data_IF_628783209399
#
_entry.id   IF_628783209399
#
_cell.length_a   1.000
_cell.length_b   1.000
_cell.length_c   1.000
_cell.angle_alpha   90.00
_cell.angle_beta   90.00
_cell.angle_gamma   90.00
#
_symmetry.space_group_name_H-M   'P 1'
#
loop_
_entity.id
_entity.type
_entity.pdbx_description
1 polymer ?
#
# COMPACT_ATOMS: atom_id res chain seq x y z
N UNK A 1 -22.68 -15.84 27.57
CA UNK A 1 -21.30 -16.55 26.89
C UNK A 1 -20.11 -16.23 27.72
N UNK A 2 -19.23 -17.37 28.35
CA UNK A 2 -18.36 -17.65 29.19
C UNK A 2 -17.02 -16.84 28.62
N UNK A 3 -16.22 -15.72 29.77
CA UNK A 3 -15.22 -15.23 29.36
C UNK A 3 -14.07 -15.58 28.31
N UNK A 4 -14.08 -16.71 28.51
CA UNK A 4 -12.80 -17.63 27.40
C UNK A 4 -13.23 -17.53 26.42
N UNK A 5 -14.48 -17.56 26.02
CA UNK A 5 -15.60 -17.79 24.80
C UNK A 5 -15.08 -16.68 24.37
N UNK A 6 -15.58 -15.80 24.77
CA UNK A 6 -15.38 -14.42 24.14
C UNK A 6 -14.34 -13.90 23.93
N UNK A 7 -13.20 -14.19 25.00
CA UNK A 7 -11.71 -13.56 24.33
C UNK A 7 -10.86 -14.54 23.48
N UNK A 8 -11.42 -15.98 22.99
CA UNK A 8 -10.98 -16.54 22.01
C UNK A 8 -12.11 -16.19 20.62
N UNK A 9 -13.18 -16.14 20.42
CA UNK A 9 -13.52 -15.36 19.37
C UNK A 9 -12.93 -13.94 19.22
N UNK A 10 -12.65 -12.88 20.12
CA UNK A 10 -11.63 -11.73 19.64
C UNK A 10 -10.35 -11.95 18.85
N UNK A 11 -9.55 -13.40 19.53
CA UNK A 11 -8.39 -14.19 19.01
C UNK A 11 -8.88 -14.27 17.59
N UNK A 12 -9.60 -15.11 17.19
CA UNK A 12 -10.27 -15.88 15.53
C UNK A 12 -10.71 -14.56 14.72
N UNK A 13 -11.32 -13.60 15.48
CA UNK A 13 -11.35 -12.35 14.88
C UNK A 13 -10.16 -11.88 14.40
N UNK A 14 -9.32 -11.41 15.25
CA UNK A 14 -7.82 -10.57 15.18
C UNK A 14 -6.91 -11.22 13.56
N UNK A 15 -6.99 -12.89 14.14
CA UNK A 15 -6.44 -13.72 12.81
C UNK A 15 -7.00 -13.89 11.43
N UNK A 16 -8.60 -13.76 11.79
CA UNK A 16 -9.57 -13.43 10.25
C UNK A 16 -9.26 -12.27 9.34
N UNK A 17 -8.80 -10.88 10.40
CA UNK A 17 -9.02 -9.56 9.46
C UNK A 17 -7.36 -9.72 9.19
N UNK A 18 -5.89 -10.49 10.07
CA UNK A 18 -4.83 -10.59 9.40
C UNK A 18 -4.61 -11.30 8.04
N UNK A 19 -5.46 -12.40 8.04
CA UNK A 19 -5.69 -13.79 7.24
C UNK A 19 -6.60 -13.29 5.87
N UNK A 20 -7.71 -12.73 6.29
CA UNK A 20 -8.45 -11.51 5.37
C UNK A 20 -7.11 -10.53 3.86
N UNK A 21 -6.38 -10.02 4.77
CA UNK A 21 -5.85 -9.29 4.69
C UNK A 21 -4.52 -9.68 3.82
N UNK A 22 -3.96 -10.48 4.27
CA UNK A 22 -2.47 -10.92 3.51
C UNK A 22 -2.88 -12.01 2.34
N UNK A 23 -4.23 -12.65 2.27
CA UNK A 23 -4.85 -13.35 1.24
C UNK A 23 -5.05 -12.48 0.02
N UNK A 24 -5.60 -11.53 0.57
CA UNK A 24 -6.14 -10.44 -0.47
C UNK A 24 -4.87 -10.23 -1.33
N UNK A 25 -3.58 -9.96 -0.51
CA UNK A 25 -2.78 -9.83 -1.17
C UNK A 25 -1.74 -10.98 -1.95
N UNK A 26 -1.93 -12.25 -1.42
CA UNK A 26 -2.01 -12.99 -2.48
C UNK A 26 -1.97 -13.72 -3.74
N UNK A 27 -3.87 -12.77 -4.10
CA UNK A 27 -4.94 -13.61 -4.28
C UNK A 27 -4.85 -12.20 -5.37
N UNK A 28 -3.95 -10.83 -5.20
CA UNK A 28 -4.12 -9.28 -5.75
C UNK A 28 -5.50 -8.69 -6.20
N UNK A 29 -6.44 -9.46 -5.18
CA UNK A 29 -7.55 -9.14 -4.92
C UNK A 29 -7.36 -6.93 -4.93
N UNK A 30 -8.62 -6.47 -5.47
CA UNK A 30 -8.66 -5.11 -5.22
C UNK A 30 -8.84 -4.71 -3.20
N UNK A 31 -8.74 -3.87 -2.94
CA UNK A 31 -8.78 -3.15 -1.59
C UNK A 31 -7.85 -4.24 -0.99
N UNK A 32 -8.40 -3.91 0.60
CA UNK A 32 -7.39 -4.63 1.93
C UNK A 32 -8.13 -5.62 3.13
N UNK A 33 -9.50 -5.69 3.06
CA UNK A 33 -10.40 -6.82 3.71
C UNK A 33 -9.47 -6.47 5.31
N UNK A 34 -8.86 -5.99 5.88
CA UNK A 34 -8.44 -5.78 6.69
C UNK A 34 -9.53 -5.65 7.95
N UNK A 35 -10.52 -5.35 8.09
CA UNK A 35 -11.50 -5.13 8.67
C UNK A 35 -12.81 -6.51 8.76
N UNK A 36 -12.14 -7.39 8.46
CA UNK A 36 -13.82 -8.35 8.17
C UNK A 36 -13.49 -9.11 9.67
N UNK A 37 -12.48 -9.38 9.89
CA UNK A 37 -12.70 -10.14 11.64
C UNK A 37 -13.01 -8.76 12.63
N UNK A 38 -12.99 -8.00 12.58
CA UNK A 38 -13.69 -6.54 13.20
C UNK A 38 -14.94 -6.65 13.29
N UNK A 39 -15.83 -6.80 12.10
CA UNK A 39 -17.21 -6.90 11.37
C UNK A 39 -17.61 -8.45 12.42
N UNK A 40 -16.90 -9.27 12.05
CA UNK A 40 -17.74 -10.37 12.16
C UNK A 40 -17.52 -10.10 14.24
N UNK A 41 -16.70 -9.89 15.00
CA UNK A 41 -16.42 -9.72 16.34
C UNK A 41 -18.01 -8.91 16.58
N UNK A 42 -17.62 -7.79 15.69
CA UNK A 42 -18.95 -6.46 16.34
C UNK A 42 -20.27 -7.24 16.42
N UNK A 43 -20.55 -8.18 15.31
CA UNK A 43 -21.78 -9.05 15.04
C UNK A 43 -22.00 -10.08 16.42
N UNK A 44 -20.83 -11.12 16.29
CA UNK A 44 -20.80 -12.19 17.61
C UNK A 44 -20.55 -11.87 19.02
N UNK A 45 -20.53 -10.76 19.34
CA UNK A 45 -19.58 -10.74 20.38
C UNK A 45 -20.12 -9.91 21.66
N UNK A 46 -20.20 -9.48 22.68
CA UNK A 46 -20.51 -8.16 23.18
C UNK A 46 -20.02 -6.98 22.44
N UNK A 47 -20.46 -5.75 23.03
CA UNK A 47 -19.97 -4.48 22.76
C UNK A 47 -18.58 -4.34 22.53
N UNK A 48 -17.62 -5.16 23.85
CA UNK A 48 -15.97 -4.83 24.37
C UNK A 48 -15.98 -5.54 23.52
N UNK A 49 -16.38 -6.80 23.35
CA UNK A 49 -15.55 -8.00 22.35
C UNK A 49 -14.83 -7.11 21.01
N UNK A 50 -16.23 -6.85 20.08
CA UNK A 50 -16.05 -5.86 19.02
C UNK A 50 -14.97 -4.90 19.00
N UNK A 51 -14.69 -4.01 19.95
CA UNK A 51 -13.36 -3.28 20.39
C UNK A 51 -11.94 -3.46 20.74
N UNK A 52 -12.40 -4.74 21.94
CA UNK A 52 -10.74 -5.21 21.62
C UNK A 52 -10.43 -6.21 20.52
N UNK A 53 -11.51 -7.05 19.31
CA UNK A 53 -11.24 -7.01 17.81
C UNK A 53 -10.49 -5.87 17.50
N UNK A 54 -11.28 -4.36 17.48
CA UNK A 54 -10.75 -3.40 16.72
C UNK A 54 -9.47 -2.67 16.96
N UNK A 55 -8.99 -3.17 18.36
CA UNK A 55 -7.42 -2.95 18.87
C UNK A 55 -6.87 -4.33 18.83
N UNK A 56 -6.95 -5.43 18.76
CA UNK A 56 -6.21 -6.59 18.52
C UNK A 56 -5.94 -7.01 17.10
N UNK A 57 -6.73 -6.67 16.04
CA UNK A 57 -6.46 -6.64 14.58
C UNK A 57 -5.28 -5.84 13.91
N UNK A 58 -5.36 -4.63 14.14
CA UNK A 58 -4.56 -4.06 13.47
C UNK A 58 -2.63 -4.12 14.32
N UNK A 59 -2.82 -4.56 15.77
CA UNK A 59 -1.78 -4.56 16.40
C UNK A 59 -1.14 -6.25 15.85
N UNK A 60 -2.18 -7.01 15.35
CA UNK A 60 -1.34 -8.01 14.59
C UNK A 60 -1.16 -7.77 12.83
N UNK A 61 -1.53 -7.01 12.56
CA UNK A 61 -1.55 -6.39 11.28
C UNK A 61 -0.14 -5.50 11.41
N UNK A 62 0.46 -4.81 12.01
CA UNK A 62 1.58 -4.38 12.43
C UNK A 62 2.98 -5.16 11.81
N UNK A 63 2.74 -6.79 12.54
CA UNK A 63 3.93 -7.36 12.13
C UNK A 63 4.03 -7.58 10.70
N UNK A 64 2.84 -7.51 9.49
CA UNK A 64 2.66 -7.58 8.19
C UNK A 64 3.04 -5.84 7.86
N UNK A 65 2.47 -5.12 7.55
CA UNK A 65 2.96 -3.65 7.77
C UNK A 65 2.88 -2.51 8.68
N UNK A 66 3.90 -2.14 8.56
CA UNK A 66 4.10 -1.31 9.88
C UNK A 66 3.77 0.10 9.67
N UNK A 67 2.55 0.37 8.66
CA UNK A 67 2.02 1.49 8.31
C UNK A 67 0.56 1.41 9.83
N UNK A 68 0.29 -0.05 10.22
CA UNK A 68 -0.60 -0.27 10.97
C UNK A 68 -0.80 0.67 12.75
N UNK A 69 1.00 1.36 12.98
CA UNK A 69 1.31 1.59 13.93
C UNK A 69 0.44 2.87 14.48
N UNK A 70 0.45 4.01 13.43
CA UNK A 70 -0.32 4.75 13.19
C UNK A 70 -1.57 5.11 12.84
N UNK A 71 -1.81 3.83 12.08
CA UNK A 71 -3.52 3.83 11.53
C UNK A 71 -3.81 3.01 12.70
N UNK A 72 -3.51 2.85 13.90
CA UNK A 72 -4.13 2.10 15.05
C UNK A 72 -5.50 2.03 15.49
N UNK A 73 -5.76 3.62 15.36
CA UNK A 73 -6.95 4.11 15.96
C UNK A 73 -8.39 4.13 14.76
N UNK A 74 -7.69 3.91 13.97
CA UNK A 74 -8.51 3.28 12.93
C UNK A 74 -9.61 2.49 12.91
N UNK A 75 -9.16 1.33 13.31
CA UNK A 75 -9.88 -0.14 13.70
C UNK A 75 -11.54 0.11 14.57
N UNK A 76 -10.52 1.01 15.47
CA UNK A 76 -11.54 0.80 17.17
C UNK A 76 -12.29 2.08 16.62
N UNK A 77 -12.32 2.96 15.93
CA UNK A 77 -13.23 4.14 15.44
C UNK A 77 -14.49 3.33 15.04
N UNK A 78 -13.87 3.00 13.97
CA UNK A 78 -14.77 1.95 13.02
C UNK A 78 -15.93 1.17 13.61
N UNK A 79 -15.20 0.11 14.47
CA UNK A 79 -15.54 -0.56 15.43
C UNK A 79 -17.12 0.07 16.43
N UNK A 80 -16.60 1.11 16.91
CA UNK A 80 -17.27 1.95 17.69
C UNK A 80 -18.56 2.51 16.33
N UNK A 81 -18.23 3.33 15.18
CA UNK A 81 -19.68 3.58 14.67
C UNK A 81 -20.48 2.68 14.17
N UNK A 82 -19.83 1.23 13.81
CA UNK A 82 -20.78 0.32 13.75
C UNK A 82 -21.70 -0.39 14.65
N UNK A 83 -20.92 -0.46 15.76
CA UNK A 83 -21.73 -0.78 16.88
C UNK A 83 -23.00 0.20 17.26
N UNK A 84 -22.37 1.59 17.34
CA UNK A 84 -23.68 2.70 17.47
C UNK A 84 -24.76 2.47 16.56
N UNK A 85 -24.32 2.39 14.81
CA UNK A 85 -25.17 2.03 13.79
C UNK A 85 -25.56 1.00 14.19
N UNK A 86 -25.19 -0.60 14.77
CA UNK A 86 -26.19 -1.31 14.51
C UNK A 86 -27.39 -1.31 15.55
N UNK A 87 -27.40 -0.38 16.70
CA UNK A 87 -29.05 -0.13 17.15
C UNK A 87 -30.27 0.42 15.90
N UNK A 88 -29.50 1.21 15.73
CA UNK A 88 -30.39 1.77 14.32
C UNK A 88 -30.62 0.88 13.10
N UNK A 89 -30.02 -0.46 12.61
CA UNK A 89 -30.05 -1.34 11.42
C UNK A 89 -31.56 -1.62 11.60
N UNK A 90 -33.00 -2.26 12.26
CA UNK A 90 -34.03 -2.85 12.00
C UNK A 90 -35.43 -1.40 10.92
N UNK A 91 -34.47 0.19 11.66
CA UNK A 91 -34.98 0.70 10.90
C UNK A 91 -34.26 1.89 9.71
N UNK A 92 -32.77 1.54 10.15
CA UNK A 92 -31.86 2.13 8.75
C UNK A 92 -31.16 1.26 8.47
N UNK A 93 -31.30 0.09 7.84
CA UNK A 93 -30.31 -0.65 7.54
C UNK A 93 -28.93 -0.20 6.49
N UNK A 94 -29.12 0.76 5.34
CA UNK A 94 -27.85 1.60 4.87
C UNK A 94 -27.44 2.45 5.67
N UNK A 95 -27.88 2.83 6.94
CA UNK A 95 -26.74 3.59 7.85
C UNK A 95 -25.53 2.56 8.20
N UNK A 96 -26.22 1.12 8.52
CA UNK A 96 -25.25 0.27 9.21
C UNK A 96 -23.78 -0.11 8.51
N UNK A 97 -24.14 0.10 7.23
CA UNK A 97 -22.99 -0.39 6.22
C UNK A 97 -22.39 0.91 5.45
N UNK A 98 -23.00 1.66 5.64
CA UNK A 98 -22.64 3.14 4.79
C UNK A 98 -21.72 3.91 5.76
N UNK A 99 -22.41 4.08 7.05
CA UNK A 99 -21.42 5.18 7.89
C UNK A 99 -19.94 4.41 8.28
N UNK A 100 -20.17 3.41 8.78
CA UNK A 100 -18.12 2.60 8.80
C UNK A 100 -17.26 2.50 7.79
N UNK A 101 -18.03 2.23 6.86
CA UNK A 101 -17.37 1.91 5.18
C UNK A 101 -16.82 3.73 4.87
N UNK A 102 -17.84 4.88 5.16
CA UNK A 102 -17.33 6.03 5.33
C UNK A 102 -16.36 6.64 6.27
N UNK A 103 -16.10 6.33 7.49
CA UNK A 103 -15.75 6.41 8.56
C UNK A 103 -14.19 5.70 7.99
N UNK A 104 -14.05 4.84 7.88
CA UNK A 104 -13.07 3.51 7.35
C UNK A 104 -12.13 4.87 6.54
N UNK A 105 -12.34 4.57 5.19
CA UNK A 105 -12.38 5.43 4.34
C UNK A 105 -11.49 7.08 4.14
N UNK A 106 -12.63 7.53 5.17
CA UNK A 106 -12.22 9.01 5.73
C UNK A 106 -11.08 9.15 6.33
N UNK A 107 -10.82 8.09 7.61
CA UNK A 107 -10.03 8.36 8.47
C UNK A 107 -8.57 7.55 7.49
N UNK A 108 -8.33 6.85 7.23
CA UNK A 108 -7.33 6.41 6.19
C UNK A 108 -7.15 7.45 5.46
N UNK A 109 -7.35 8.48 4.85
CA UNK A 109 -7.20 9.70 3.57
C UNK A 109 -6.87 10.83 4.61
N UNK A 110 -7.53 10.92 5.73
CA UNK A 110 -7.10 12.12 6.91
C UNK A 110 -5.85 11.63 7.39
N UNK A 111 -5.34 9.95 7.66
CA UNK A 111 -4.31 9.75 7.72
C UNK A 111 -3.39 10.06 6.61
N UNK A 112 -3.72 9.84 5.56
CA UNK A 112 -2.30 10.04 3.92
C UNK A 112 -2.60 11.58 4.12
N UNK A 113 -3.19 12.18 4.04
CA UNK A 113 -3.09 13.63 4.09
C UNK A 113 -2.31 14.29 5.41
N UNK A 114 -2.35 14.07 6.51
CA UNK A 114 -1.48 14.51 7.85
C UNK A 114 -0.15 13.92 7.63
N UNK A 115 0.21 12.97 7.25
CA UNK A 115 1.64 12.12 7.04
C UNK A 115 2.08 13.13 5.60
N UNK A 116 1.78 13.18 4.64
CA UNK A 116 1.97 13.50 3.25
C UNK A 116 2.13 14.71 3.34
N UNK A 117 1.17 15.79 4.26
CA UNK A 117 1.40 17.36 4.10
C UNK A 117 0.38 17.56 3.22
N UNK A 118 -0.11 16.49 2.49
CA UNK A 118 -1.25 16.90 1.35
C UNK A 118 -2.67 17.55 1.48
N UNK A 119 -3.12 18.16 2.58
CA UNK A 119 -4.18 19.05 3.21
C UNK A 119 -4.96 19.43 2.01
N UNK A 120 -4.43 20.47 1.63
CA UNK A 120 -4.83 21.24 -0.13
C UNK A 120 -5.00 20.25 -0.95
N UNK A 121 -5.20 19.00 -0.88
CA UNK A 121 -5.59 18.08 -1.47
C UNK A 121 -6.63 17.05 -1.21
N UNK A 122 -7.15 17.11 -0.28
CA UNK A 122 -8.02 16.54 0.81
C UNK A 122 -9.38 16.34 -0.28
N UNK A 123 -9.67 17.43 -1.27
CA UNK A 123 -11.01 16.92 -1.79
C UNK A 123 -10.58 16.17 -3.36
N UNK A 124 -9.53 16.46 -3.71
CA UNK A 124 -9.09 14.86 -5.10
C UNK A 124 -9.17 13.98 -4.86
N UNK A 125 -8.14 13.73 -2.83
CA UNK A 125 -7.89 12.35 -2.30
C UNK A 125 -9.53 11.93 -2.39
N UNK A 126 -10.47 12.47 -1.58
CA UNK A 126 -11.90 12.25 -1.31
C UNK A 126 -12.30 11.60 -2.62
N UNK A 127 -12.14 11.87 -3.80
CA UNK A 127 -12.46 11.69 -5.18
C UNK A 127 -11.68 10.38 -6.14
N UNK A 128 -11.07 9.82 -4.77
CA UNK A 128 -10.10 9.06 -5.63
C UNK A 128 -10.58 8.31 -5.89
N UNK A 129 -9.73 6.90 -6.76
CA UNK A 129 -9.99 5.22 -6.75
C UNK A 129 -9.56 5.20 -5.22
N UNK A 130 -8.64 5.33 -4.89
CA UNK A 130 -8.51 4.83 -3.84
C UNK A 130 -9.47 5.06 -2.48
N UNK A 131 -10.17 6.14 -2.45
CA UNK A 131 -11.29 5.98 -1.55
C UNK A 131 -12.41 5.65 -2.03
N UNK A 132 -12.63 5.21 -2.83
CA UNK A 132 -14.22 4.35 -3.51
C UNK A 132 -13.60 2.96 -3.59
N UNK A 133 -12.11 2.53 -3.85
CA UNK A 133 -11.55 1.21 -3.03
C UNK A 133 -11.74 0.74 -1.40
N UNK A 134 -11.40 1.89 -0.65
CA UNK A 134 -11.75 1.76 0.76
C UNK A 134 -12.81 1.20 1.24
N UNK A 135 -13.74 2.33 0.54
CA UNK A 135 -15.09 2.21 0.81
C UNK A 135 -15.84 0.51 0.82
N UNK A 136 -15.92 0.79 -0.65
CA UNK A 136 -16.55 -0.79 -1.24
C UNK A 136 -15.38 -1.89 -0.34
N UNK A 137 -14.12 -2.19 -0.04
CA UNK A 137 -13.49 -3.00 0.87
C UNK A 137 -13.99 -2.98 1.87
N UNK A 138 -14.56 -1.79 3.03
CA UNK A 138 -15.42 -1.79 4.28
C UNK A 138 -16.57 -2.84 3.93
N UNK A 139 -17.12 -2.12 3.19
CA UNK A 139 -18.76 -2.90 2.79
C UNK A 139 -18.57 -4.41 2.11
N UNK A 140 -17.24 -5.09 1.44
CA UNK A 140 -17.22 -6.65 1.38
C UNK A 140 -16.73 -7.06 2.72
N UNK A 141 -15.80 -6.88 3.42
CA UNK A 141 -15.33 -7.09 4.69
C UNK A 141 -16.65 -7.37 5.74
N UNK A 142 -17.26 -6.47 5.52
CA UNK A 142 -18.38 -6.71 6.47
C UNK A 142 -19.89 -7.94 5.93
N UNK A 143 -19.76 -8.10 4.57
CA UNK A 143 -20.40 -8.81 4.02
C UNK A 143 -19.90 -10.27 4.19
N UNK A 144 -18.38 -10.59 3.89
CA UNK A 144 -18.13 -11.60 4.27
C UNK A 144 -17.88 -11.98 5.96
N UNK A 145 -17.69 -10.66 6.96
CA UNK A 145 -17.40 -10.79 8.38
C UNK A 145 -18.56 -11.65 8.72
N UNK A 146 -20.23 -11.34 7.99
CA UNK A 146 -21.35 -11.43 8.18
C UNK A 146 -21.65 -12.85 8.23
N UNK A 147 -21.28 -13.58 6.84
CA UNK A 147 -21.10 -14.49 6.28
C UNK A 147 -20.56 -15.96 7.63
N UNK A 148 -19.13 -15.01 7.54
CA UNK A 148 -18.61 -16.31 8.81
C UNK A 148 -19.09 -16.20 10.21
N UNK A 149 -19.73 -15.01 10.29
CA UNK A 149 -20.34 -15.18 11.78
C UNK A 149 -21.53 -15.68 11.81
N UNK A 150 -22.62 -16.33 10.50
CA UNK A 150 -23.30 -16.99 10.79
C UNK A 150 -22.90 -18.35 10.58
N UNK A 151 -21.82 -18.58 10.27
CA UNK A 151 -21.18 -20.06 10.55
C UNK A 151 -20.76 -20.56 11.82
N UNK A 152 -20.32 -19.58 12.19
CA UNK A 152 -19.52 -19.60 13.74
C UNK A 152 -20.96 -19.36 14.71
N UNK A 153 -22.02 -18.98 14.53
CA UNK A 153 -22.92 -18.21 15.44
C UNK A 153 -23.50 -19.91 16.06
N UNK A 154 -23.36 -19.64 17.57
CA UNK A 154 -23.94 -20.78 18.19
C UNK A 154 -22.79 -21.91 18.74
N UNK A 155 -21.20 -21.73 18.06
CA UNK A 155 -20.00 -22.35 17.96
C UNK A 155 -19.10 -22.40 19.83
N UNK A 156 -19.00 -23.31 20.48
CA UNK A 156 -18.13 -23.30 21.47
C UNK A 156 -16.95 -22.96 21.24
N UNK A 157 -16.30 -23.14 22.86
CA UNK A 157 -15.08 -23.00 22.69
C UNK A 157 -13.86 -23.63 21.24
N UNK A 158 -14.48 -25.17 21.30
CA UNK A 158 -13.52 -26.02 20.39
C UNK A 158 -14.11 -25.44 19.00
N UNK A 159 -15.07 -24.58 18.71
CA UNK A 159 -15.58 -24.65 17.10
C UNK A 159 -14.43 -23.14 17.11
N UNK A 160 -14.42 -21.57 17.68
CA UNK A 160 -13.62 -20.99 17.87
C UNK A 160 -12.22 -21.44 17.76
N UNK A 161 -11.84 -22.37 18.26
CA UNK A 161 -10.33 -22.74 18.22
C UNK A 161 -9.82 -22.91 17.25
N UNK A 162 -10.80 -24.08 16.69
CA UNK A 162 -10.86 -24.62 15.32
C UNK A 162 -10.79 -23.53 14.59
N UNK A 163 -11.48 -22.33 14.18
CA UNK A 163 -11.64 -20.95 13.73
C UNK A 163 -10.36 -20.41 13.24
N UNK A 164 -9.65 -20.54 14.79
CA UNK A 164 -8.11 -19.70 15.10
C UNK A 164 -6.98 -20.66 13.99
N UNK A 165 -7.05 -21.81 14.18
CA UNK A 165 -6.09 -22.66 13.80
C UNK A 165 -6.38 -22.94 11.88
N UNK A 166 -7.80 -22.81 11.79
CA UNK A 166 -7.88 -22.29 10.22
C UNK A 166 -7.40 -20.90 9.70
N UNK A 167 -7.68 -19.87 10.31
CA UNK A 167 -7.22 -18.23 9.83
C UNK A 167 -5.99 -18.03 9.88
N UNK A 168 -4.98 -18.81 11.60
CA UNK A 168 -3.77 -18.88 11.35
C UNK A 168 -3.04 -19.40 10.08
N UNK A 169 -3.10 -21.16 9.72
CA UNK A 169 -3.09 -21.50 8.62
C UNK A 169 -3.26 -20.60 7.15
N UNK A 170 -4.41 -20.24 6.93
CA UNK A 170 -4.57 -18.92 5.75
C UNK A 170 -3.49 -18.09 5.95
N UNK A 171 -3.26 -17.29 7.27
CA UNK A 171 -2.48 -16.38 6.73
C UNK A 171 -0.78 -16.67 6.68
N UNK A 172 -0.35 -17.83 7.03
CA UNK A 172 0.87 -18.24 6.76
C UNK A 172 0.89 -18.19 5.59
N UNK A 173 -0.01 -19.54 5.26
CA UNK A 173 -0.20 -20.12 3.69
C UNK A 173 -0.15 -18.70 2.51
N UNK A 174 -0.73 -17.91 2.83
CA UNK A 174 -0.86 -16.64 1.70
C UNK A 174 0.57 -15.64 2.07
N UNK A 175 0.89 -15.87 2.95
CA UNK A 175 1.95 -15.05 3.69
C UNK A 175 3.44 -15.41 2.87
N UNK A 176 3.71 -16.81 2.69
CA UNK A 176 4.08 -18.03 1.75
C UNK A 176 3.99 -17.34 0.37
N UNK A 177 3.30 -17.16 -0.47
CA UNK A 177 2.93 -16.75 -1.41
C UNK A 177 3.18 -15.37 -1.40
N UNK A 178 2.86 -14.42 -0.53
CA UNK A 178 3.28 -12.70 -0.95
C UNK A 178 4.37 -12.13 -0.60
N UNK A 179 5.62 -13.55 0.03
CA UNK A 179 6.84 -13.14 0.29
C UNK A 179 8.07 -13.43 -0.76
N UNK A 180 6.91 -14.91 -1.58
CA UNK A 180 7.54 -15.06 -3.21
C UNK A 180 7.71 -14.54 -4.25
N UNK A 181 6.21 -13.63 -3.56
CA UNK A 181 5.67 -12.45 -5.17
C UNK A 181 6.17 -11.36 -4.77
N UNK A 182 6.69 -10.66 -3.68
CA UNK A 182 7.08 -9.33 -3.07
C UNK A 182 7.93 -9.48 -2.51
N UNK A 183 8.13 -9.80 -1.10
CA UNK A 183 9.12 -9.61 -0.08
C UNK A 183 10.57 -9.85 -0.58
N UNK A 184 10.05 -11.67 -0.81
CA UNK A 184 11.67 -11.93 -1.90
C UNK A 184 12.23 -11.42 -3.02
N UNK A 185 11.53 -11.03 -3.60
CA UNK A 185 12.29 -9.74 -4.52
C UNK A 185 13.66 -8.76 -4.35
N UNK A 186 13.40 -8.23 -2.88
CA UNK A 186 14.59 -7.55 -2.28
C UNK A 186 16.55 -8.69 -2.34
N UNK A 187 15.93 -9.67 -2.72
CA UNK A 187 17.42 -10.34 -3.25
C UNK A 187 17.72 -10.22 -5.00
N UNK A 188 16.73 -9.75 -5.49
CA UNK A 188 17.40 -9.50 -6.94
C UNK A 188 18.12 -8.10 -6.85
N UNK A 189 18.35 -7.42 -5.90
CA UNK A 189 18.67 -5.87 -5.74
C UNK A 189 19.75 -6.31 -4.81
N UNK A 190 21.16 -6.19 -5.48
CA UNK A 190 22.48 -5.91 -4.44
C UNK A 190 22.74 -4.79 -4.25
N UNK A 191 23.31 -4.70 -3.19
CA UNK A 191 24.08 -3.24 -2.83
C UNK A 191 24.84 -2.61 -3.59
N UNK A 192 24.71 -1.64 -3.84
CA UNK A 192 25.64 -0.34 -4.33
C UNK A 192 26.34 0.78 -3.48
N UNK A 193 28.03 0.07 -3.83
CA UNK A 193 29.06 1.18 -3.01
C UNK A 193 28.65 2.72 -2.95
N UNK A 194 28.30 3.15 -2.26
CA UNK A 194 27.86 4.64 -2.12
C UNK A 194 26.17 4.77 -1.93
N UNK A 195 25.43 3.93 -2.28
CA UNK A 195 23.99 4.18 -1.92
C UNK A 195 23.13 3.51 -1.03
N UNK A 196 22.27 4.07 -0.73
CA UNK A 196 21.31 3.82 0.31
C UNK A 196 19.92 2.57 -0.12
N UNK A 197 20.21 1.67 0.52
CA UNK A 197 19.04 0.40 -0.42
C UNK A 197 18.10 0.25 0.44
N UNK A 198 16.39 0.36 0.11
CA UNK A 198 15.43 0.01 0.55
C UNK A 198 14.25 -0.89 -0.03
N UNK A 199 13.62 -1.11 0.66
CA UNK A 199 12.58 -2.37 0.36
C UNK A 199 11.47 -1.67 1.42
N UNK A 200 10.51 -1.08 0.43
CA UNK A 200 9.40 -0.76 1.03
C UNK A 200 7.52 -1.63 0.31
N UNK A 201 6.75 -1.14 1.97
CA UNK A 201 5.59 -1.97 0.92
C UNK A 201 4.84 -0.14 1.02
N UNK A 202 4.07 -0.18 -0.32
CA UNK A 202 3.78 1.23 -1.05
C UNK A 202 2.37 1.29 -0.79
N UNK A 203 1.48 0.22 -0.32
CA UNK A 203 -0.07 0.37 -0.75
C UNK A 203 -0.41 1.48 0.28
N UNK A 204 0.28 2.27 1.50
CA UNK A 204 -0.71 3.40 1.90
C UNK A 204 0.15 4.69 0.98
N UNK A 205 1.13 4.36 0.19
CA UNK A 205 1.79 5.57 -0.82
C UNK A 205 0.64 5.54 -1.97
N UNK A 206 0.41 4.71 -2.48
CA UNK A 206 -0.51 4.24 -3.59
C UNK A 206 -1.93 4.25 -3.22
N UNK A 207 -2.16 4.59 -2.05
CA UNK A 207 -3.66 4.36 -1.62
C UNK A 207 -4.46 5.55 -2.42
N UNK A 208 -4.25 6.70 -2.85
CA UNK A 208 -4.88 7.21 -3.81
C UNK A 208 -5.33 6.62 -5.32
N UNK A 209 -4.64 5.81 -5.67
CA UNK A 209 -4.50 5.04 -6.64
C UNK A 209 -5.54 3.89 -6.27
N UNK A 210 -5.46 3.38 -5.32
CA UNK A 210 -6.72 2.05 -4.93
C UNK A 210 -5.40 0.67 -5.43
N UNK A 211 -4.40 0.92 -5.38
CA UNK A 211 -3.20 0.17 -6.18
C UNK A 211 -1.79 -0.06 -4.65
N UNK A 212 -1.89 -1.77 -4.72
CA UNK A 212 -0.61 -2.13 -3.82
C UNK A 212 0.59 -2.78 -4.45
N UNK A 213 1.81 -2.57 -4.02
CA UNK A 213 3.09 -3.33 -4.24
C UNK A 213 3.99 -3.24 -3.09
N UNK A 214 5.07 -2.81 -3.99
CA UNK A 214 6.31 -2.66 -3.05
C UNK A 214 7.01 -1.98 -4.12
N UNK A 215 8.13 -1.22 -3.32
CA UNK A 215 9.25 -0.41 -3.98
C UNK A 215 10.42 -0.96 -3.55
N UNK A 216 11.79 -1.02 -4.54
CA UNK A 216 13.18 -1.66 -4.35
C UNK A 216 13.84 -0.45 -4.78
N UNK A 217 14.17 0.65 -3.90
CA UNK A 217 14.91 1.73 -4.43
C UNK A 217 16.22 2.10 -4.16
N UNK A 218 16.73 3.04 -4.40
CA UNK A 218 18.21 3.29 -4.01
C UNK A 218 18.44 4.73 -3.92
N UNK A 219 19.10 5.52 -3.32
CA UNK A 219 19.68 6.65 -3.70
C UNK A 219 21.12 6.94 -3.06
N UNK A 220 22.01 7.97 -3.71
CA UNK A 220 23.24 8.31 -3.52
C UNK A 220 23.51 8.83 -1.77
N UNK A 221 24.40 8.24 -0.91
CA UNK A 221 24.31 9.22 0.37
C UNK A 221 24.65 10.44 -0.05
N UNK A 222 24.75 11.06 -0.88
CA UNK A 222 24.37 12.57 -1.27
C UNK A 222 23.47 13.28 -1.81
N UNK A 223 22.54 12.38 -2.07
CA UNK A 223 21.30 12.78 -2.23
C UNK A 223 20.27 14.14 -1.84
N UNK A 224 20.90 14.35 -0.42
CA UNK A 224 20.34 15.58 0.57
C UNK A 224 21.31 16.70 0.52
N UNK A 225 22.70 16.64 -0.10
CA UNK A 225 24.04 17.98 -0.60
C UNK A 225 23.81 18.21 -1.74
N UNK A 226 23.29 20.07 -1.53
CA UNK A 226 23.08 20.48 -2.57
C UNK A 226 24.33 20.80 -2.98
N UNK A 227 24.49 20.84 -4.33
CA UNK A 227 25.65 21.00 -5.14
C UNK A 227 26.53 19.61 -5.68
N UNK A 228 26.45 18.40 -4.83
CA UNK A 228 26.76 17.23 -5.14
C UNK A 228 26.05 16.57 -6.39
N UNK A 229 26.82 15.92 -7.08
CA UNK A 229 26.45 14.76 -8.26
C UNK A 229 25.04 14.16 -8.26
N UNK A 230 24.79 13.47 -6.34
CA UNK A 230 24.10 12.82 -5.82
C UNK A 230 22.96 13.75 -6.04
N UNK A 231 22.54 14.57 -6.10
CA UNK A 231 21.97 16.24 -5.18
C UNK A 231 20.37 15.44 -6.17
N UNK A 232 19.06 15.36 -5.47
CA UNK A 232 18.11 14.63 -5.77
C UNK A 232 17.60 13.80 -6.89
N UNK A 233 19.07 12.42 -6.95
CA UNK A 233 19.04 10.96 -7.39
C UNK A 233 18.65 10.43 -6.82
N UNK A 234 17.57 9.32 -7.63
CA UNK A 234 17.25 8.05 -7.06
C UNK A 234 17.03 7.27 -8.38
N UNK A 235 16.89 6.02 -7.97
CA UNK A 235 16.42 4.61 -9.03
C UNK A 235 16.17 3.79 -8.14
N UNK A 236 14.69 2.90 -8.97
CA UNK A 236 14.57 2.09 -8.10
C UNK A 236 13.28 1.35 -9.02
N UNK A 237 12.17 0.22 -8.50
CA UNK A 237 11.72 0.04 -9.14
C UNK A 237 10.35 -0.47 -8.25
N UNK A 238 9.12 -0.27 -9.06
CA UNK A 238 7.94 -0.45 -8.23
C UNK A 238 7.92 -1.87 -8.86
N UNK A 239 6.97 -2.70 -8.21
CA UNK A 239 6.30 -3.58 -8.55
C UNK A 239 4.84 -3.73 -8.05
N UNK A 240 4.00 -3.27 -8.89
CA UNK A 240 2.38 -3.22 -8.71
C UNK A 240 1.81 -4.60 -8.88
N UNK A 241 0.88 -4.71 -8.14
CA UNK A 241 0.45 -5.86 -7.91
C UNK A 241 -0.64 -6.07 -9.08
N UNK A 242 -0.97 -6.91 -9.71
CA UNK A 242 -1.82 -6.66 -11.01
C UNK A 242 -1.70 -6.53 -12.13
N UNK A 243 -2.00 -6.30 -13.46
CA UNK A 243 -1.98 -5.70 -14.71
C UNK A 243 -2.20 -4.58 -14.98
N UNK A 244 -1.38 -3.78 -15.17
CA UNK A 244 -1.27 -2.49 -15.77
C UNK A 244 -1.07 -2.03 -17.62
N UNK A 245 -1.38 -1.65 -18.32
CA UNK A 245 -0.96 -1.09 -19.72
C UNK A 245 0.54 -0.59 -19.82
N UNK A 246 1.93 -1.43 -19.86
CA UNK A 246 3.07 -1.06 -19.76
C UNK A 246 3.50 0.37 -20.73
N UNK A 247 2.72 0.58 -21.59
CA UNK A 247 2.80 1.47 -22.49
C UNK A 247 2.04 2.38 -22.26
N UNK A 248 1.08 2.82 -21.16
CA UNK A 248 0.24 3.60 -20.47
C UNK A 248 0.66 4.41 -19.81
N UNK A 249 1.81 5.43 -20.40
CA UNK A 249 2.70 6.23 -19.66
C UNK A 249 1.76 7.65 -18.53
N UNK A 250 0.12 7.59 -18.83
CA UNK A 250 -0.81 8.12 -17.95
C UNK A 250 -0.20 7.10 -16.41
N UNK A 251 -0.99 6.32 -16.25
CA UNK A 251 -1.26 5.40 -15.26
C UNK A 251 0.73 5.35 -14.73
N UNK A 252 1.50 4.92 -15.49
CA UNK A 252 3.11 4.37 -15.45
C UNK A 252 3.48 5.91 -14.46
N UNK A 253 2.93 7.34 -14.62
CA UNK A 253 3.33 8.58 -14.07
C UNK A 253 2.79 8.74 -13.22
N UNK A 254 1.59 8.35 -13.05
CA UNK A 254 0.61 8.49 -11.86
C UNK A 254 1.59 7.79 -10.16
N UNK A 255 1.43 6.75 -10.46
CA UNK A 255 2.81 5.69 -9.52
C UNK A 255 3.92 6.76 -8.96
N UNK A 256 4.46 7.34 -9.64
CA UNK A 256 6.01 8.06 -9.74
C UNK A 256 5.23 9.33 -8.87
N UNK A 257 4.52 9.97 -9.53
CA UNK A 257 3.82 11.40 -8.75
C UNK A 257 3.55 11.34 -7.67
N UNK A 258 2.52 10.37 -7.31
CA UNK A 258 2.10 10.02 -5.59
C UNK A 258 3.33 9.87 -4.80
N UNK A 259 4.37 8.73 -5.15
CA UNK A 259 5.26 8.67 -4.62
C UNK A 259 5.99 9.42 -4.04
N UNK A 260 6.49 10.70 -5.48
CA UNK A 260 7.33 11.82 -4.91
C UNK A 260 6.25 12.60 -4.21
N UNK A 261 5.17 13.06 -4.30
CA UNK A 261 4.41 14.02 -3.54
C UNK A 261 4.29 13.81 -1.93
N UNK A 262 4.14 12.22 -1.96
CA UNK A 262 4.21 11.96 -0.51
C UNK A 262 5.76 11.77 0.37
N UNK A 263 6.54 11.41 -0.79
CA UNK A 263 7.81 11.79 -0.06
C UNK A 263 8.22 12.91 0.10
N UNK A 264 8.13 14.00 -0.59
CA UNK A 264 8.25 14.92 -0.14
C UNK A 264 7.35 16.04 0.73
N UNK A 265 6.40 15.24 0.85
CA UNK A 265 5.32 15.29 2.12
C UNK A 265 6.25 15.17 3.72
N UNK A 266 6.62 14.04 3.94
CA UNK A 266 7.10 13.05 4.84
C UNK A 266 8.61 13.64 5.59
N UNK A 267 9.20 14.17 4.36
CA UNK A 267 10.07 15.69 4.72
C UNK A 267 9.89 17.14 4.67
N UNK A 268 8.63 16.71 5.39
CA UNK A 268 8.28 18.62 5.47
C UNK A 268 8.08 19.54 4.75
N UNK A 269 8.23 18.73 3.06
CA UNK A 269 7.72 20.01 2.06
C UNK A 269 6.09 20.40 2.24
N UNK A 270 5.87 21.34 2.54
CA UNK A 270 4.28 22.04 2.77
C UNK A 270 4.02 22.21 0.91
N UNK A 271 2.82 21.32 0.99
CA UNK A 271 1.87 21.23 -0.55
C UNK A 271 2.74 21.16 -1.48
N UNK A 272 3.49 19.82 -1.49
CA UNK A 272 4.13 19.29 -2.37
C UNK A 272 3.53 18.98 -3.66
N UNK A 273 4.31 19.37 -4.63
CA UNK A 273 3.60 19.37 -6.11
C UNK A 273 4.65 18.37 -6.99
N UNK A 274 4.11 17.63 -7.80
CA UNK A 274 5.24 16.66 -9.00
C UNK A 274 4.19 17.16 -10.01
N UNK A 275 4.57 17.19 -11.32
CA UNK A 275 3.99 16.81 -12.66
C UNK A 275 4.97 16.55 -13.62
N UNK A 276 4.71 15.37 -14.48
CA UNK A 276 5.18 15.25 -15.85
C UNK A 276 5.63 16.08 -16.53
N UNK A 277 6.40 16.60 -16.81
CA UNK A 277 6.82 17.47 -18.15
C UNK A 277 7.37 17.29 -19.30
N UNK A 278 7.91 15.96 -19.59
CA UNK A 278 8.78 15.33 -20.43
C UNK A 278 8.36 13.82 -20.45
N UNK A 279 8.26 13.60 -21.77
CA UNK A 279 8.26 11.74 -21.93
C UNK A 279 8.75 11.56 -23.72
N UNK A 280 9.40 11.21 -23.83
CA UNK A 280 10.15 10.93 -25.44
C UNK A 280 10.80 9.54 -25.30
N UNK A 281 10.89 8.94 -26.73
CA UNK A 281 11.68 8.03 -27.26
C UNK A 281 10.89 6.73 -26.97
N UNK A 282 9.79 6.56 -26.72
CA UNK A 282 9.07 5.59 -26.16
C UNK A 282 9.44 4.18 -27.33
N UNK A 283 10.39 3.26 -26.64
CA UNK A 283 11.06 2.17 -27.22
C UNK A 283 10.96 1.12 -27.17
N UNK A 284 10.35 0.01 -27.64
CA UNK A 284 10.52 -1.21 -27.05
C UNK A 284 11.90 -2.30 -27.21
N UNK A 285 11.81 -2.65 -26.21
CA UNK A 285 13.12 -3.42 -25.74
C UNK A 285 12.66 -4.55 -25.30
N UNK A 286 14.03 -5.58 -24.77
CA UNK A 286 14.42 -7.08 -24.11
C UNK A 286 14.68 -6.51 -23.52
N UNK A 287 14.07 -6.79 -21.96
CA UNK A 287 14.83 -6.43 -21.16
C UNK A 287 14.66 -7.27 -19.83
N UNK A 288 15.87 -8.70 -19.67
CA UNK A 288 15.98 -9.10 -19.08
C UNK A 288 14.70 -10.20 -19.14
N UNK A 289 14.64 -10.69 -20.87
CA UNK A 289 13.61 -11.80 -21.10
C UNK A 289 12.16 -10.67 -21.36
N UNK A 290 12.10 -9.77 -20.42
CA UNK A 290 10.47 -9.33 -20.51
C UNK A 290 10.42 -8.49 -21.75
N UNK A 291 9.19 -8.65 -22.23
CA UNK A 291 8.78 -7.33 -23.42
C UNK A 291 8.78 -6.05 -22.51
N UNK A 292 9.48 -5.00 -22.94
CA UNK A 292 9.56 -3.79 -22.04
C UNK A 292 9.24 -2.62 -22.97
N UNK A 293 8.97 -1.39 -22.27
CA UNK A 293 8.87 -0.01 -23.12
C UNK A 293 10.08 0.63 -22.02
N UNK A 294 11.46 1.54 -22.42
CA UNK A 294 11.57 2.60 -22.59
C UNK A 294 11.71 3.80 -22.79
N UNK A 295 11.27 4.47 -22.13
CA UNK A 295 11.16 5.94 -21.94
C UNK A 295 12.12 6.45 -21.52
N UNK A 296 12.39 7.78 -21.84
CA UNK A 296 13.15 8.88 -21.62
C UNK A 296 12.02 10.20 -20.95
N UNK A 297 12.21 10.20 -19.84
CA UNK A 297 10.83 11.56 -19.30
C UNK A 297 11.59 11.97 -18.27
N UNK A 298 11.05 13.47 -17.58
CA UNK A 298 10.99 14.08 -17.15
C UNK A 298 9.89 14.67 -16.07
N UNK A 299 10.10 15.53 -15.01
CA UNK A 299 9.09 15.78 -13.82
C UNK A 299 9.88 17.20 -13.53
N UNK A 300 8.59 17.51 -12.83
CA UNK A 300 9.11 18.95 -12.04
C UNK A 300 8.47 18.88 -10.67
N UNK A 301 9.05 18.98 -9.63
CA UNK A 301 9.31 18.53 -8.54
C UNK A 301 9.76 19.79 -7.59
N UNK A 302 9.40 19.72 -6.26
CA UNK A 302 9.85 20.43 -5.26
C UNK A 302 11.45 19.57 -4.95
N UNK A 303 12.65 20.16 -4.23
CA UNK A 303 13.60 19.23 -3.56
C UNK A 303 12.96 18.81 -2.23
N UNK A 304 13.84 17.76 -1.69
CA UNK A 304 13.05 17.39 -0.09
C UNK A 304 14.32 18.08 0.48
N UNK A 305 14.93 19.08 0.06
CA UNK A 305 15.76 19.78 1.25
C UNK A 305 15.47 21.22 1.04
N UNK A 306 15.16 21.55 2.29
CA UNK A 306 15.23 23.07 2.35
C UNK A 306 15.58 23.96 1.60
N UNK A 307 15.34 25.36 0.99
CA UNK A 307 14.47 26.03 1.18
C UNK A 307 12.95 25.51 -0.10
N UNK A 308 13.26 24.07 -0.33
CA UNK A 308 12.19 23.44 -0.92
C UNK A 308 12.10 23.52 -2.25
N UNK A 309 13.25 24.04 -3.30
CA UNK A 309 13.22 25.12 -4.61
C UNK A 309 12.50 23.93 -5.43
N UNK A 310 12.03 24.34 -6.35
CA UNK A 310 11.62 23.68 -7.57
C UNK A 310 13.30 23.01 -8.28
N UNK A 311 12.85 21.85 -8.71
CA UNK A 311 13.89 20.95 -9.21
C UNK A 311 12.85 20.50 -10.93
N UNK A 312 13.91 20.27 -11.76
CA UNK A 312 13.22 19.25 -12.80
C UNK A 312 14.10 18.04 -12.70
N UNK A 313 13.53 17.08 -12.80
CA UNK A 313 14.21 15.41 -12.65
C UNK A 313 13.95 15.20 -14.37
N UNK A 314 15.02 14.42 -14.63
CA UNK A 314 15.42 14.02 -15.71
C UNK A 314 15.83 12.48 -15.84
N UNK A 315 15.72 11.54 -16.74
CA UNK A 315 16.04 10.09 -17.07
C UNK A 315 15.44 9.67 -17.70
N UNK A 316 14.94 8.28 -17.40
CA UNK A 316 14.59 7.11 -18.16
C UNK A 316 13.89 6.11 -17.17
N UNK A 317 12.58 5.53 -17.71
CA UNK A 317 11.70 4.43 -17.31
C UNK A 317 12.10 3.23 -18.32
N UNK A 318 11.72 1.86 -17.58
CA UNK A 318 11.28 0.63 -17.88
C UNK A 318 10.15 0.22 -17.41
N UNK A 319 9.54 -0.02 -18.27
CA UNK A 319 7.77 -0.68 -17.93
C UNK A 319 7.86 -2.05 -18.70
N UNK A 320 7.72 -2.82 -17.50
CA UNK A 320 6.70 -4.35 -18.40
C UNK A 320 5.48 -5.09 -17.44
N UNK A 321 5.30 -5.74 -17.89
CA UNK A 321 4.23 -6.71 -16.92
C UNK A 321 4.76 -8.16 -16.88
N UNK A 322 5.34 -8.43 -15.70
CA UNK A 322 5.59 -10.22 -15.47
C UNK A 322 4.37 -11.20 -14.84
N UNK A 323 4.09 -11.63 -15.82
CA UNK A 323 3.29 -12.46 -16.59
C UNK A 323 3.39 -13.58 -15.21
N UNK A 324 4.11 -14.65 -14.69
CA UNK A 324 4.69 -15.29 -13.58
C UNK A 324 4.07 -14.76 -12.10
N UNK A 325 4.34 -13.63 -12.51
CA UNK A 325 4.39 -13.01 -10.69
C UNK A 325 2.72 -12.77 -10.41
N UNK A 326 2.30 -12.02 -11.81
CA UNK A 326 0.95 -11.31 -11.56
C UNK A 326 1.52 -9.29 -11.64
N UNK A 327 2.39 -9.29 -11.89
CA UNK A 327 3.16 -7.60 -11.62
C UNK A 327 3.44 -6.40 -12.91
N UNK A 328 3.03 -5.20 -12.51
CA UNK A 328 3.60 -4.55 -13.38
C UNK A 328 4.86 -3.92 -12.78
N UNK A 329 5.98 -3.92 -13.53
CA UNK A 329 7.37 -3.43 -13.24
C UNK A 329 6.91 -2.26 -13.66
N UNK A 330 7.79 -0.96 -13.21
CA UNK A 330 7.92 0.16 -13.47
C UNK A 330 9.30 0.24 -12.71
N UNK A 331 10.17 0.52 -13.54
CA UNK A 331 11.67 0.59 -13.50
C UNK A 331 12.13 2.30 -13.62
N UNK A 332 12.69 3.37 -12.68
CA UNK A 332 12.67 4.71 -12.69
C UNK A 332 13.95 4.80 -12.03
N UNK A 333 14.36 5.80 -12.75
CA UNK A 333 16.08 6.31 -12.63
C UNK A 333 16.01 8.02 -13.49
N UNK A 334 16.17 8.87 -11.80
CA UNK A 334 16.52 10.00 -12.40
C UNK A 334 17.30 10.85 -11.19
N UNK A 335 17.70 11.61 -12.00
CA UNK A 335 18.79 13.08 -11.50
C UNK A 335 18.21 14.50 -11.94
N UNK A 336 18.29 15.33 -10.93
CA UNK A 336 18.28 17.10 -11.59
C UNK A 336 18.98 17.45 -13.01
N UNK A 337 18.46 17.99 -13.81
CA UNK A 337 18.39 18.17 -15.41
C UNK A 337 19.76 18.62 -15.08
N UNK A 338 20.68 19.36 -14.02
CA UNK A 338 21.91 19.93 -14.34
C UNK A 338 22.88 18.23 -14.31
N UNK A 339 22.87 17.47 -13.54
CA UNK A 339 23.37 16.43 -12.76
C UNK A 339 23.02 15.21 -13.72
N UNK A 340 22.02 14.96 -14.28
CA UNK A 340 21.57 13.99 -15.19
C UNK A 340 22.96 13.35 -16.54
N UNK A 341 23.76 14.41 -17.22
CA UNK A 341 24.59 14.24 -18.19
C UNK A 341 25.93 13.16 -17.16
N UNK A 342 25.88 13.33 -15.87
CA UNK A 342 27.04 12.18 -15.23
C UNK A 342 26.59 11.47 -14.50
N UNK A 343 25.09 11.64 -14.20
CA UNK A 343 24.82 10.42 -13.75
C UNK A 343 24.35 9.36 -14.58
N UNK A 344 23.72 9.56 -15.61
CA UNK A 344 23.11 8.48 -16.78
C UNK A 344 23.99 7.04 -16.58
N UNK A 345 24.84 7.38 -16.84
CA UNK A 345 25.70 6.01 -16.75
C UNK A 345 25.80 5.38 -15.73
N UNK A 346 26.06 6.08 -14.62
CA UNK A 346 25.98 5.33 -13.69
C UNK A 346 24.16 4.67 -13.13
N UNK A 347 23.27 5.42 -13.14
CA UNK A 347 22.05 4.78 -12.49
C UNK A 347 21.87 3.62 -14.12
N UNK A 348 22.29 3.37 -15.23
CA UNK A 348 21.89 2.33 -16.20
C UNK A 348 22.81 1.39 -15.63
N UNK A 349 24.29 1.23 -14.79
CA UNK A 349 25.03 0.63 -14.50
C UNK A 349 24.04 -0.12 -13.58
N UNK A 350 23.33 0.59 -12.43
CA UNK A 350 22.71 0.19 -11.32
C UNK A 350 21.37 -0.94 -11.87
N UNK A 351 21.06 -0.25 -12.99
CA UNK A 351 19.57 -1.10 -12.97
C UNK A 351 19.99 -2.04 -14.31
N UNK A 352 21.66 -2.30 -14.46
CA UNK A 352 21.80 -3.65 -15.29
C UNK A 352 22.46 -4.76 -14.00
N UNK A 353 22.65 -3.70 -13.25
CA UNK A 353 23.15 -5.44 -12.12
C UNK A 353 22.31 -5.63 -11.27
N UNK A 354 20.72 -5.52 -11.69
CA UNK A 354 19.80 -5.95 -10.88
C UNK A 354 19.66 -7.24 -11.56
N UNK A 355 19.47 -8.38 -10.86
CA UNK A 355 19.23 -10.08 -11.40
C UNK A 355 17.68 -10.20 -11.40
N UNK A 356 16.84 -9.62 -12.29
CA UNK A 356 15.22 -9.74 -12.32
C UNK A 356 15.40 -11.26 -13.10
N UNK A 357 14.58 -12.22 -12.57
CA UNK A 357 14.05 -12.88 -13.49
C UNK A 357 13.19 -12.94 -14.68
N UNK A 358 13.88 -13.32 -15.29
CA UNK A 358 12.91 -13.43 -16.69
C UNK A 358 11.65 -14.15 -17.00
#
# INVERSE_FOLDING_TARGET
MRRAVVLLGVVAAALLSLAARVLGDALHLPGFYDLTGVYMACMMLPWWGGLLAGVLAPLLLIAYYKVYIVALWIYPLTAIVFLASRRAWRRLPAVTVLAPAFTYATAWFLLYAAFGHLWSYLPLLLHSRGYVTLFMDSMASMAIGYTLYRLLEGSGARGLAAACIVFAAVAAGSYAAVYSNGWGSASWFPSIHGYLEFHHKMDFVWLPLGAKGINNYYYPVTRFQRGAPGYQVWVGMYWVQGRYDPADVGVVSSFAVWDQNFWLGTHGCPNPYTYVDLVRNVTVIDFHGHKAYLMYGGMVSRSDVKPYEEVRLRGFFITYYDAARDRTAIIYACATEKNIPVMMRQLWSIVKAWRIPG
#
